data_IF_664936304357
#
_entry.id   IF_664936304357
#
_cell.length_a   1.000
_cell.length_b   1.000
_cell.length_c   1.000
_cell.angle_alpha   90.00
_cell.angle_beta   90.00
_cell.angle_gamma   90.00
#
_symmetry.space_group_name_H-M   'P 1'
#
loop_
_entity.id
_entity.type
_entity.pdbx_description
1 polymer ?
#
# COMPACT_ATOMS: atom_id res chain seq x y z
N UNK A 1 24.60 -2.25 -8.34
CA UNK A 1 23.93 -1.05 -8.78
C UNK A 1 23.16 -1.63 -9.44
N UNK A 2 21.98 -1.11 -9.80
CA UNK A 2 20.78 -1.46 -10.77
C UNK A 2 20.20 -0.39 -10.89
N UNK A 3 19.33 -0.29 -12.38
CA UNK A 3 18.90 0.67 -12.76
C UNK A 3 17.10 0.49 -12.54
N UNK A 4 16.56 2.01 -11.31
CA UNK A 4 15.41 1.67 -10.42
C UNK A 4 14.55 2.54 -11.32
N UNK A 5 13.43 2.12 -11.35
CA UNK A 5 12.09 2.76 -11.69
C UNK A 5 11.01 2.96 -10.39
N UNK A 6 11.14 3.99 -10.17
CA UNK A 6 9.56 4.62 -8.79
C UNK A 6 8.48 5.15 -9.71
N UNK A 7 7.14 4.75 -10.03
CA UNK A 7 6.02 5.15 -10.28
C UNK A 7 5.38 5.51 -8.88
N UNK A 8 4.86 6.81 -8.53
CA UNK A 8 4.92 7.30 -7.56
C UNK A 8 5.14 7.06 -5.92
N UNK A 9 6.93 8.04 -6.30
CA UNK A 9 8.02 7.56 -5.03
C UNK A 9 8.04 9.14 -4.19
N UNK A 10 7.15 9.74 -4.26
CA UNK A 10 7.73 11.36 -3.44
C UNK A 10 6.25 11.37 -1.99
N UNK A 11 5.90 10.55 -2.10
CA UNK A 11 5.25 10.67 -0.73
C UNK A 11 5.12 9.32 0.35
N UNK A 12 4.96 9.09 1.49
CA UNK A 12 5.12 8.31 2.75
C UNK A 12 6.02 6.97 2.05
N UNK A 13 4.99 5.84 1.68
CA UNK A 13 5.76 4.58 2.39
C UNK A 13 6.84 4.27 1.27
N UNK A 14 5.96 4.99 -0.55
CA UNK A 14 7.42 5.34 -1.44
C UNK A 14 8.25 6.31 -1.74
N UNK A 15 7.99 7.59 -0.63
CA UNK A 15 9.54 8.35 -0.75
C UNK A 15 10.40 7.26 0.28
N UNK A 16 10.05 6.72 1.39
CA UNK A 16 11.25 5.70 1.94
C UNK A 16 11.68 4.71 1.35
N UNK A 17 10.76 3.93 0.08
CA UNK A 17 11.30 3.05 -0.66
C UNK A 17 12.47 3.75 -1.73
N UNK A 18 12.21 5.34 -1.97
CA UNK A 18 13.41 5.58 -3.01
C UNK A 18 14.35 6.31 -2.19
N UNK A 19 14.30 6.33 -0.91
CA UNK A 19 15.44 6.52 0.19
C UNK A 19 16.36 5.21 0.30
N UNK A 20 15.86 3.81 0.61
CA UNK A 20 16.41 2.67 0.65
C UNK A 20 17.21 2.70 -0.27
N UNK A 21 16.28 2.71 -1.51
CA UNK A 21 16.95 1.85 -2.75
C UNK A 21 18.48 3.27 -3.22
N UNK A 22 18.39 4.60 -3.01
CA UNK A 22 19.02 5.69 -2.98
C UNK A 22 20.62 5.19 -2.28
N UNK A 23 20.11 4.52 -0.95
CA UNK A 23 21.11 4.29 0.35
C UNK A 23 22.07 3.15 -0.07
N UNK A 24 21.25 1.92 -0.63
CA UNK A 24 21.65 0.61 -1.54
C UNK A 24 22.43 1.10 -2.63
N UNK A 25 23.09 2.44 -3.05
CA UNK A 25 23.91 2.67 -4.03
C UNK A 25 23.02 2.41 -5.30
N UNK A 26 22.48 2.44 -5.68
CA UNK A 26 21.48 2.03 -6.96
C UNK A 26 21.04 3.59 -8.14
N UNK A 27 20.97 3.97 -9.13
CA UNK A 27 20.71 4.44 -10.37
C UNK A 27 19.36 4.73 -9.94
N UNK A 28 18.52 5.49 -9.23
CA UNK A 28 17.23 5.26 -8.81
C UNK A 28 16.28 6.66 -10.36
N UNK A 29 15.82 6.24 -10.53
CA UNK A 29 14.91 6.98 -11.59
C UNK A 29 13.19 7.37 -10.79
N UNK A 30 12.53 8.24 -10.46
CA UNK A 30 11.14 8.84 -10.03
C UNK A 30 10.24 9.46 -11.43
N UNK A 31 9.51 8.86 -11.79
CA UNK A 31 8.39 9.10 -12.33
C UNK A 31 6.92 9.49 -11.98
N UNK A 32 6.47 10.98 -11.74
CA UNK A 32 5.51 11.39 -11.30
C UNK A 32 5.02 12.74 -12.21
N UNK A 33 4.02 13.07 -12.00
CA UNK A 33 3.06 14.49 -12.59
C UNK A 33 3.68 15.86 -12.18
N UNK A 34 4.69 15.59 -11.35
CA UNK A 34 5.35 16.80 -11.18
C UNK A 34 4.80 17.53 -9.84
N UNK A 35 3.78 17.34 -9.33
CA UNK A 35 2.98 18.14 -8.30
C UNK A 35 3.35 18.36 -6.86
N UNK A 36 4.06 16.80 -7.15
CA UNK A 36 4.64 16.97 -4.91
C UNK A 36 6.00 17.56 -5.50
N UNK A 37 6.84 17.71 -6.10
CA UNK A 37 8.36 18.10 -6.12
C UNK A 37 8.94 16.93 -6.30
N UNK A 38 10.25 17.08 -6.03
CA UNK A 38 11.39 16.06 -6.46
C UNK A 38 12.07 16.51 -4.71
N UNK A 39 11.89 15.59 -3.55
CA UNK A 39 12.43 15.71 -2.43
C UNK A 39 13.73 15.36 -2.57
N UNK A 40 14.35 14.81 -3.41
CA UNK A 40 15.58 13.63 -3.49
C UNK A 40 17.03 14.39 -4.32
N UNK A 41 16.46 15.61 -4.70
CA UNK A 41 17.19 16.39 -5.29
C UNK A 41 17.78 15.86 -6.92
N UNK A 42 19.17 16.18 -6.22
CA UNK A 42 20.24 15.45 -7.74
C UNK A 42 20.52 13.44 -7.50
N UNK A 43 19.82 13.19 -6.42
CA UNK A 43 20.09 12.11 -6.17
C UNK A 43 19.42 11.15 -6.74
N UNK A 44 18.37 11.51 -7.43
CA UNK A 44 17.53 10.69 -8.58
C UNK A 44 17.27 11.44 -9.75
N UNK A 45 17.05 10.18 -11.12
CA UNK A 45 16.69 11.30 -11.87
C UNK A 45 14.76 11.66 -11.79
N UNK A 46 14.69 12.80 -12.55
CA UNK A 46 12.89 12.84 -12.17
C UNK A 46 12.65 12.41 -13.62
N UNK A 47 11.64 11.66 -13.96
CA UNK A 47 10.92 12.01 -15.14
C UNK A 47 9.32 12.74 -14.83
N UNK A 48 8.94 13.14 -15.46
CA UNK A 48 7.37 14.32 -15.93
C UNK A 48 6.48 13.33 -16.71
N UNK A 49 5.42 12.66 -16.39
CA UNK A 49 4.88 12.28 -17.33
C UNK A 49 3.14 11.76 -16.00
N UNK A 50 1.70 11.66 -16.72
CA UNK A 50 1.35 10.76 -16.36
C UNK A 50 1.27 9.19 -16.03
N UNK A 51 1.37 8.61 -15.27
CA UNK A 51 1.43 7.33 -15.32
C UNK A 51 0.18 6.75 -16.25
N UNK A 52 -1.26 7.71 -16.42
CA UNK A 52 -2.27 6.62 -16.38
C UNK A 52 -2.51 7.31 -18.38
N UNK A 53 -1.30 7.94 -18.59
CA UNK A 53 -1.39 7.91 -20.42
C UNK A 53 -0.37 7.23 -20.78
N UNK A 54 -0.54 6.39 -21.27
CA UNK A 54 0.00 5.34 -22.27
C UNK A 54 1.61 6.19 -23.02
N UNK A 55 0.95 7.13 -23.63
CA UNK A 55 1.94 8.16 -24.09
C UNK A 55 2.74 8.76 -24.07
N UNK A 56 2.69 9.42 -22.60
CA UNK A 56 3.69 9.71 -21.56
C UNK A 56 4.18 8.97 -21.15
N UNK A 57 3.47 7.95 -20.76
CA UNK A 57 4.28 7.00 -19.97
C UNK A 57 5.80 6.26 -21.38
N UNK A 58 5.64 6.14 -22.36
CA UNK A 58 5.91 5.40 -23.60
C UNK A 58 7.20 6.27 -23.77
N UNK A 59 6.71 7.70 -23.74
CA UNK A 59 7.62 9.12 -24.17
C UNK A 59 8.55 8.93 -22.99
N UNK A 60 8.00 9.00 -21.73
CA UNK A 60 9.23 9.32 -20.66
C UNK A 60 10.19 7.86 -20.91
N UNK A 61 10.01 6.61 -21.01
CA UNK A 61 10.79 5.77 -20.67
C UNK A 61 11.41 5.33 -22.17
N UNK A 62 11.03 6.08 -22.97
CA UNK A 62 11.88 5.55 -24.45
C UNK A 62 13.08 5.18 -24.04
N UNK A 63 14.03 4.16 -25.20
CA UNK A 63 15.35 3.61 -25.21
C UNK A 63 15.87 3.25 -23.93
N UNK A 64 15.37 3.27 -22.48
CA UNK A 64 15.68 3.19 -21.46
C UNK A 64 15.33 1.31 -21.02
N UNK A 65 16.04 1.01 -20.36
CA UNK A 65 15.81 -0.20 -19.84
C UNK A 65 16.10 -0.44 -18.26
N UNK A 66 15.25 -0.89 -17.38
CA UNK A 66 15.18 -0.86 -15.93
C UNK A 66 15.71 -2.47 -15.59
N UNK A 67 16.26 -2.42 -14.49
CA UNK A 67 16.66 -3.94 -13.28
C UNK A 67 15.06 -4.36 -13.24
N UNK A 68 14.62 -2.98 -12.69
CA UNK A 68 13.37 -3.03 -11.47
C UNK A 68 12.43 -2.07 -11.65
N UNK A 69 11.14 -1.95 -11.61
CA UNK A 69 9.90 -0.86 -11.85
C UNK A 69 9.37 -1.45 -10.44
N UNK A 70 9.16 -0.66 -9.68
CA UNK A 70 7.80 -0.11 -8.60
C UNK A 70 6.77 0.17 -9.33
N UNK A 71 5.81 -0.21 -9.20
CA UNK A 71 4.48 0.54 -9.71
C UNK A 71 3.47 0.65 -8.08
N UNK A 72 3.64 1.45 -7.80
CA UNK A 72 2.65 2.24 -6.35
C UNK A 72 1.33 2.74 -7.16
N UNK A 73 1.20 2.89 -8.28
CA UNK A 73 0.39 3.86 -8.38
C UNK A 73 -0.82 3.26 -9.53
N UNK A 74 -0.86 2.07 -10.10
CA UNK A 74 -1.80 1.35 -10.75
C UNK A 74 -3.08 0.95 -10.15
N UNK A 75 -4.15 1.02 -10.32
CA UNK A 75 -5.32 0.93 -9.62
C UNK A 75 -6.33 0.26 -10.90
N UNK A 76 -6.23 -0.09 -11.89
CA UNK A 76 -6.73 -0.63 -13.04
C UNK A 76 -6.23 -1.75 -14.46
N UNK A 77 -6.96 -2.15 -14.85
CA UNK A 77 -6.93 -3.13 -15.56
C UNK A 77 -6.37 -2.60 -17.00
N UNK A 78 -6.66 -1.39 -17.43
CA UNK A 78 -6.53 -0.58 -18.44
C UNK A 78 -4.99 -0.08 -17.93
N UNK A 79 -4.80 0.39 -16.90
CA UNK A 79 -3.67 0.92 -16.73
C UNK A 79 -2.34 -0.03 -16.67
N UNK A 80 -2.87 -1.04 -16.18
CA UNK A 80 -2.22 -1.99 -15.71
C UNK A 80 -1.60 -3.28 -17.39
N UNK A 81 -2.49 -2.68 -18.26
CA UNK A 81 -2.18 -3.54 -19.79
C UNK A 81 -0.91 -2.51 -20.24
N UNK A 82 -1.79 -0.81 -20.42
CA UNK A 82 -1.15 0.04 -20.85
C UNK A 82 0.29 -0.48 -20.17
N UNK A 83 1.10 -0.37 -18.95
CA UNK A 83 2.28 -0.90 -18.76
C UNK A 83 3.16 -1.94 -19.26
N UNK A 84 2.58 -3.09 -19.17
CA UNK A 84 2.73 -4.10 -19.84
C UNK A 84 3.45 -3.89 -21.57
N UNK A 85 2.19 -2.98 -22.35
CA UNK A 85 2.57 -2.64 -23.18
C UNK A 85 3.57 -1.86 -23.74
N UNK A 86 3.90 -0.66 -22.57
CA UNK A 86 4.99 -0.25 -23.18
C UNK A 86 6.14 -0.93 -22.18
N UNK A 87 6.66 -1.80 -21.03
CA UNK A 87 7.22 -2.38 -19.99
C UNK A 87 7.77 -3.50 -21.33
N UNK A 88 7.26 -4.40 -21.78
CA UNK A 88 7.53 -5.80 -22.15
C UNK A 88 8.70 -5.64 -22.96
N UNK A 89 9.79 -5.85 -22.40
CA UNK A 89 10.74 -6.47 -23.28
C UNK A 89 12.03 -5.53 -22.56
N UNK A 90 11.76 -4.23 -21.91
CA UNK A 90 12.15 -3.23 -21.80
C UNK A 90 12.86 -3.15 -20.04
N UNK A 91 12.01 -3.98 -19.01
CA UNK A 91 12.65 -4.14 -17.64
C UNK A 91 12.68 -5.73 -17.52
N UNK A 92 13.38 -5.98 -15.90
CA UNK A 92 14.01 -7.85 -15.92
C UNK A 92 12.92 -7.89 -15.30
N UNK A 93 12.10 -6.91 -13.80
CA UNK A 93 11.10 -7.50 -12.90
C UNK A 93 10.13 -6.21 -12.88
N UNK A 94 9.10 -6.43 -12.16
CA UNK A 94 7.89 -5.78 -11.45
C UNK A 94 7.67 -6.23 -10.24
N UNK A 95 7.66 -5.10 -9.35
CA UNK A 95 7.10 -5.12 -7.92
C UNK A 95 6.11 -3.98 -7.73
N UNK A 96 4.74 -4.54 -8.19
CA UNK A 96 3.26 -3.82 -8.07
C UNK A 96 2.79 -3.55 -6.51
N UNK A 97 2.25 -2.49 -5.90
CA UNK A 97 1.71 -2.78 -4.86
C UNK A 97 0.29 -2.93 -5.02
N UNK A 98 -0.28 -3.94 -4.69
CA UNK A 98 -1.48 -4.50 -4.34
C UNK A 98 -2.21 -3.80 -2.82
N UNK A 99 -2.97 -4.70 -2.71
CA UNK A 99 -3.60 -4.45 -1.46
C UNK A 99 -4.38 -5.61 -1.08
N UNK A 100 -4.77 -5.62 0.64
CA UNK A 100 -5.92 -6.57 1.37
C UNK A 100 -7.13 -6.66 0.54
N UNK A 101 -7.43 -5.03 0.24
CA UNK A 101 -8.78 -4.95 -0.92
C UNK A 101 -9.45 -5.80 -1.54
N UNK A 102 -7.98 -6.85 -1.96
CA UNK A 102 -8.32 -7.55 -3.24
C UNK A 102 -9.05 -9.07 -2.39
N UNK A 103 -9.14 -9.06 -1.33
CA UNK A 103 -9.90 -10.35 -0.65
C UNK A 103 -10.72 -10.18 -0.33
N UNK A 104 -11.84 -10.77 -0.35
CA UNK A 104 -13.68 -10.68 0.49
C UNK A 104 -13.12 -10.46 1.93
N UNK A 105 -14.81 -9.52 2.51
CA UNK A 105 -14.40 -9.19 3.50
C UNK A 105 -15.31 -10.05 4.37
N UNK A 106 -14.88 -11.48 4.72
CA UNK A 106 -15.64 -12.63 5.33
C UNK A 106 -15.51 -12.86 7.08
N UNK A 107 -14.40 -12.03 7.28
CA UNK A 107 -14.68 -12.65 8.99
C UNK A 107 -13.27 -13.57 9.33
N UNK A 108 -12.40 -13.93 8.11
CA UNK A 108 -11.45 -14.85 8.10
C UNK A 108 -10.36 -14.31 7.91
N UNK A 109 -9.37 -15.16 8.19
CA UNK A 109 -7.81 -14.50 7.97
C UNK A 109 -7.55 -15.07 6.32
N UNK A 110 -6.94 -14.30 5.39
CA UNK A 110 -6.03 -13.93 4.70
C UNK A 110 -5.04 -14.18 4.22
N UNK A 111 -4.86 -15.27 3.16
CA UNK A 111 -3.97 -15.69 2.58
C UNK A 111 -3.78 -15.74 0.98
N UNK A 112 -2.50 -15.73 0.20
CA UNK A 112 -2.40 -15.63 -1.13
C UNK A 112 -3.32 -16.18 -2.11
N UNK A 113 -3.71 -17.91 -1.26
CA UNK A 113 -4.59 -18.45 -2.38
C UNK A 113 -5.67 -18.03 -2.48
N UNK A 114 -6.56 -17.09 -1.60
CA UNK A 114 -8.31 -16.88 -1.10
C UNK A 114 -8.42 -15.55 -2.62
N UNK A 115 -7.51 -15.26 -3.41
CA UNK A 115 -7.69 -14.70 -4.47
C UNK A 115 -6.21 -15.17 -5.49
N UNK A 116 -6.98 -15.86 -6.62
CA UNK A 116 -6.34 -16.27 -7.64
C UNK A 116 -5.92 -15.25 -8.51
N UNK A 117 -5.45 -14.41 -8.85
CA UNK A 117 -4.56 -13.38 -10.24
C UNK A 117 -4.65 -13.91 -11.54
N UNK A 118 -4.27 -15.41 -11.21
CA UNK A 118 -4.00 -15.80 -12.49
C UNK A 118 -5.30 -16.65 -13.79
N UNK A 119 -6.55 -16.70 -13.15
CA UNK A 119 -7.65 -17.46 -13.37
C UNK A 119 -8.88 -16.38 -13.24
N UNK A 120 -8.58 -15.08 -12.65
CA UNK A 120 -9.43 -13.98 -12.42
C UNK A 120 -9.91 -13.87 -14.13
N UNK A 121 -11.17 -13.44 -14.24
CA UNK A 121 -12.26 -13.19 -15.67
C UNK A 121 -11.70 -11.71 -15.85
N UNK A 122 -11.08 -11.36 -16.58
CA UNK A 122 -10.58 -9.62 -17.53
C UNK A 122 -11.81 -8.98 -17.53
N UNK A 123 -12.07 -7.91 -17.32
CA UNK A 123 -12.68 -6.98 -16.93
C UNK A 123 -12.43 -5.76 -17.89
N UNK A 124 -12.02 -5.08 -18.70
CA UNK A 124 -11.45 -3.47 -19.18
C UNK A 124 -12.02 -2.53 -18.44
N UNK A 125 -11.00 -1.32 -18.32
CA UNK A 125 -11.94 -0.73 -17.62
C UNK A 125 -11.13 0.45 -17.14
N UNK A 126 -11.36 1.85 -16.62
CA UNK A 126 -10.51 2.46 -16.02
C UNK A 126 -10.51 2.44 -14.26
N UNK A 127 -10.04 3.31 -14.02
CA UNK A 127 -10.06 3.59 -11.91
C UNK A 127 -11.55 3.59 -11.91
N UNK A 128 -12.40 4.25 -12.76
CA UNK A 128 -13.47 5.20 -12.07
C UNK A 128 -14.62 3.60 -12.51
N UNK A 129 -14.66 3.08 -13.14
CA UNK A 129 -15.54 1.91 -13.53
C UNK A 129 -15.20 0.81 -12.18
N UNK A 130 -14.33 0.46 -11.23
CA UNK A 130 -14.52 -0.01 -10.27
C UNK A 130 -14.27 0.30 -8.91
N UNK A 131 -14.86 -0.50 -7.75
CA UNK A 131 -14.56 -0.30 -6.46
C UNK A 131 -12.73 -0.11 -6.31
N UNK A 132 -12.11 0.18 -5.24
CA UNK A 132 -10.59 0.12 -5.59
C UNK A 132 -9.96 -1.62 -5.30
N UNK A 133 -11.02 -1.91 -4.59
CA UNK A 133 -10.53 -3.72 -4.59
C UNK A 133 -10.67 -4.29 -5.81
N UNK A 134 -12.14 -3.95 -6.31
CA UNK A 134 -11.73 -4.58 -7.89
C UNK A 134 -11.29 -4.24 -8.93
N UNK A 135 -10.70 -3.00 -8.88
CA UNK A 135 -9.88 -2.39 -9.48
C UNK A 135 -8.33 -2.84 -9.66
N UNK A 136 -7.79 -3.43 -8.58
CA UNK A 136 -6.76 -4.04 -7.89
C UNK A 136 -6.80 -5.18 -8.47
N UNK A 137 -7.76 -6.14 -8.13
CA UNK A 137 -7.87 -7.65 -8.86
C UNK A 137 -7.63 -7.65 -10.32
N UNK A 138 -8.50 -6.88 -11.10
CA UNK A 138 -8.03 -6.64 -11.62
C UNK A 138 -7.30 -6.13 -12.74
N UNK A 139 -6.23 -5.37 -11.82
CA UNK A 139 -4.84 -5.33 -12.39
C UNK A 139 -3.74 -6.19 -11.97
N UNK A 140 -3.90 -6.83 -10.94
CA UNK A 140 -3.42 -8.28 -10.91
C UNK A 140 -3.19 -9.08 -11.65
N UNK A 141 -4.59 -9.43 -12.33
CA UNK A 141 -5.08 -10.34 -13.32
C UNK A 141 -4.33 -10.13 -14.81
N UNK A 142 -3.99 -9.06 -14.57
CA UNK A 142 -4.04 -8.33 -15.90
C UNK A 142 -2.36 -8.35 -16.53
N UNK A 143 -1.53 -8.09 -15.10
CA UNK A 143 -0.24 -8.35 -14.88
C UNK A 143 0.18 -9.82 -15.12
N UNK A 144 -0.31 -10.65 -14.69
CA UNK A 144 -0.05 -11.92 -14.14
C UNK A 144 -0.37 -12.63 -15.83
N UNK A 145 -1.52 -11.99 -16.67
CA UNK A 145 -1.41 -12.84 -17.94
C UNK A 145 -1.02 -11.92 -19.05
N UNK A 146 -0.38 -10.95 -18.92
CA UNK A 146 0.24 -10.00 -20.14
C UNK A 146 1.73 -9.28 -20.07
N UNK A 147 2.60 -9.55 -18.63
CA UNK A 147 3.31 -9.46 -18.32
C UNK A 147 4.27 -10.29 -18.85
N UNK A 148 5.80 -9.83 -19.77
CA UNK A 148 6.33 -10.71 -20.00
C UNK A 148 7.87 -10.52 -18.81
N UNK A 149 7.75 -10.06 -18.26
CA UNK A 149 8.49 -10.20 -16.83
C UNK A 149 7.90 -10.69 -15.79
N UNK A 150 8.77 -11.17 -14.76
CA UNK A 150 8.59 -11.38 -13.15
C UNK A 150 7.79 -10.39 -12.20
N UNK A 151 6.55 -10.74 -11.80
CA UNK A 151 5.79 -9.89 -11.36
C UNK A 151 5.80 -10.66 -9.95
N UNK A 152 6.05 -8.99 -8.84
CA UNK A 152 5.61 -9.09 -7.35
C UNK A 152 4.07 -8.08 -7.17
N UNK A 153 3.02 -9.14 -7.10
CA UNK A 153 2.18 -8.24 -6.33
C UNK A 153 2.28 -8.23 -4.67
N UNK A 154 2.38 -7.15 -4.44
CA UNK A 154 2.67 -6.89 -2.51
C UNK A 154 1.39 -6.59 -2.19
N UNK A 155 0.80 -7.45 -1.50
CA UNK A 155 -0.73 -7.18 -0.98
C UNK A 155 -0.56 -6.22 0.07
N UNK A 156 -0.66 -5.31 0.66
CA UNK A 156 -0.50 -3.92 1.52
C UNK A 156 -1.90 -4.31 2.23
N UNK A 157 -2.15 -4.27 3.34
CA UNK A 157 -2.56 -3.97 4.93
C UNK A 157 -3.01 -2.48 4.36
N UNK A 158 -4.02 -1.57 5.49
CA UNK A 158 -3.52 0.02 5.71
C UNK A 158 -2.35 -0.22 6.46
N UNK A 159 -1.77 0.87 5.48
CA UNK A 159 -0.09 1.29 6.11
C UNK A 159 0.20 2.35 6.87
N UNK A 160 0.46 2.41 7.76
CA UNK A 160 0.27 3.68 9.21
C UNK A 160 1.38 3.95 9.17
N UNK A 161 1.65 5.34 9.72
CA UNK A 161 3.08 5.94 9.72
C UNK A 161 2.57 7.86 9.96
N UNK A 162 3.32 8.51 10.59
CA UNK A 162 3.11 10.01 11.21
C UNK A 162 2.42 10.83 9.51
N UNK A 163 3.46 10.47 8.96
CA UNK A 163 3.53 11.35 7.72
C UNK A 163 2.49 10.44 6.83
N UNK A 164 1.57 9.73 7.26
CA UNK A 164 0.14 9.26 6.20
C UNK A 164 -0.87 10.52 5.88
N UNK A 165 -0.46 10.84 4.83
CA UNK A 165 -1.52 11.94 3.71
C UNK A 165 -2.69 11.39 3.94
N UNK A 166 -3.38 10.00 4.16
CA UNK A 166 -4.26 9.79 3.49
C UNK A 166 -5.28 9.73 5.19
N UNK A 167 -4.52 9.99 6.52
CA UNK A 167 -5.06 10.28 7.93
C UNK A 167 -5.73 9.61 7.97
N UNK A 168 -5.93 7.89 7.87
CA UNK A 168 -6.57 6.97 8.64
C UNK A 168 -6.63 7.26 10.02
N UNK A 169 -5.61 7.08 10.42
CA UNK A 169 -5.12 6.73 12.31
C UNK A 169 -5.13 8.16 12.81
N UNK A 170 -4.69 9.37 12.30
CA UNK A 170 -4.48 10.89 12.38
C UNK A 170 -6.61 10.96 12.74
N UNK A 171 -7.03 10.79 12.11
CA UNK A 171 -8.76 11.19 12.19
C UNK A 171 -9.69 10.42 13.70
N UNK A 172 -8.87 9.22 13.86
CA UNK A 172 -9.41 8.75 15.06
C UNK A 172 -8.97 9.32 15.72
N UNK A 173 -7.84 9.75 16.30
CA UNK A 173 -7.26 9.86 17.16
C UNK A 173 -7.42 11.06 17.68
N UNK A 174 -7.67 12.61 16.17
CA UNK A 174 -7.88 13.98 16.60
C UNK A 174 -9.84 13.88 17.10
N UNK A 175 -10.82 12.71 16.50
CA UNK A 175 -11.75 12.89 16.62
C UNK A 175 -11.83 12.47 18.62
N UNK A 176 -11.42 11.79 18.96
CA UNK A 176 -11.32 11.10 20.12
C UNK A 176 -10.64 11.98 21.04
N UNK A 177 -9.54 12.83 20.48
CA UNK A 177 -8.91 14.01 21.47
C UNK A 177 -9.88 14.85 21.34
N UNK A 178 -10.71 15.70 20.84
CA UNK A 178 -11.29 16.31 20.71
C UNK A 178 -13.17 16.09 21.09
N UNK A 179 -13.29 15.18 21.29
CA UNK A 179 -14.87 14.29 22.00
C UNK A 179 -15.67 14.08 20.68
N UNK A 180 -15.06 14.29 19.56
CA UNK A 180 -15.79 14.26 18.99
C UNK A 180 -16.92 12.46 18.41
N UNK A 181 -18.31 12.62 17.71
CA UNK A 181 -17.98 10.84 18.02
C UNK A 181 -17.85 10.05 16.21
N UNK A 182 -17.28 9.18 17.04
CA UNK A 182 -16.83 8.18 15.69
C UNK A 182 -17.83 6.91 15.75
N UNK A 183 -18.39 6.83 14.30
CA UNK A 183 -18.65 5.59 14.13
C UNK A 183 -17.89 4.00 13.71
N UNK A 184 -18.71 3.16 14.21
CA UNK A 184 -18.16 2.08 13.82
C UNK A 184 -19.16 0.99 13.75
N UNK A 185 -18.89 -0.10 12.82
CA UNK A 185 -20.10 -1.22 12.62
C UNK A 185 -19.59 -2.26 13.53
N UNK A 186 -18.31 -2.81 14.05
CA UNK A 186 -18.14 -3.87 14.75
C UNK A 186 -16.66 -3.50 15.60
N UNK A 187 -17.01 -3.37 16.97
CA UNK A 187 -16.12 -3.10 17.63
C UNK A 187 -15.11 -4.54 17.90
N UNK A 188 -15.52 -5.21 17.72
CA UNK A 188 -14.98 -6.37 18.16
C UNK A 188 -14.18 -7.12 16.77
N UNK A 189 -14.12 -6.14 15.52
CA UNK A 189 -13.44 -6.82 14.25
C UNK A 189 -11.90 -6.53 14.53
N UNK A 190 -11.07 -7.48 13.95
CA UNK A 190 -9.80 -7.46 13.96
C UNK A 190 -9.28 -7.39 12.90
N UNK A 191 -8.16 -6.14 12.69
CA UNK A 191 -7.22 -5.71 11.69
C UNK A 191 -5.89 -6.17 11.47
N UNK A 192 -4.81 -6.22 10.78
CA UNK A 192 -3.66 -6.52 10.33
C UNK A 192 -3.51 -4.99 9.96
N UNK A 193 -1.96 -4.32 10.18
CA UNK A 193 -1.43 -3.09 9.41
C UNK A 193 0.23 -3.30 9.76
N UNK A 194 0.39 -2.35 8.63
CA UNK A 194 2.02 -2.42 8.61
C UNK A 194 2.39 -0.62 8.57
N UNK A 195 4.07 -0.56 9.41
CA UNK A 195 4.19 0.66 9.66
C UNK A 195 4.74 0.88 8.11
N UNK A 196 4.83 2.32 7.89
CA UNK A 196 5.10 2.78 6.77
C UNK A 196 6.75 2.34 6.29
N UNK A 197 7.46 2.52 7.21
CA UNK A 197 8.69 2.05 6.80
C UNK A 197 9.27 0.67 6.52
N UNK A 198 8.52 0.03 7.54
CA UNK A 198 8.50 -1.85 7.02
C UNK A 198 8.20 -1.73 5.24
N UNK A 199 6.79 -1.23 5.35
CA UNK A 199 6.37 -1.49 4.01
C UNK A 199 7.23 -1.01 2.61
N UNK A 200 7.94 0.01 2.82
CA UNK A 200 9.35 0.38 2.43
C UNK A 200 10.74 -0.64 2.08
N UNK A 201 10.59 -1.14 2.97
CA UNK A 201 11.65 -2.20 3.62
C UNK A 201 11.45 -3.73 2.63
N UNK A 202 9.79 -3.69 3.22
CA UNK A 202 9.16 -5.05 2.41
C UNK A 202 8.96 -4.98 0.58
N UNK A 203 8.99 -3.59 -0.05
CA UNK A 203 8.94 -3.16 -0.86
C UNK A 203 10.41 -3.40 -1.76
N UNK A 204 11.36 -2.80 -1.30
CA UNK A 204 13.15 -2.67 -1.49
C UNK A 204 13.03 -4.67 -1.22
N UNK A 205 12.67 -5.35 -0.10
CA UNK A 205 13.49 -6.66 -0.71
C UNK A 205 12.64 -7.71 -1.70
N UNK A 206 11.33 -7.31 -1.80
CA UNK A 206 10.82 -7.85 -2.81
C UNK A 206 11.09 -7.63 -3.94
N UNK A 207 11.96 -6.48 -4.60
CA UNK A 207 12.48 -6.19 -5.62
C UNK A 207 14.02 -6.79 -5.60
N UNK A 208 14.44 -7.21 -4.37
CA UNK A 208 15.95 -7.35 -4.78
C UNK A 208 16.10 -9.15 -4.54
N UNK A 209 14.82 -9.64 -4.46
CA UNK A 209 14.81 -11.41 -4.63
C UNK A 209 14.66 -11.69 -5.41
N UNK A 210 14.36 -13.12 -5.67
CA UNK A 210 13.48 -13.99 -6.28
C UNK A 210 12.39 -14.59 -6.73
N UNK A 211 11.53 -13.63 -5.57
CA UNK A 211 10.11 -13.80 -5.09
C UNK A 211 9.03 -13.24 -6.33
N UNK A 212 8.15 -14.12 -6.64
CA UNK A 212 7.25 -13.85 -7.49
C UNK A 212 5.88 -14.28 -7.23
N UNK A 213 4.90 -13.73 -7.96
CA UNK A 213 3.49 -13.85 -7.62
C UNK A 213 2.80 -12.95 -6.68
N UNK A 214 1.56 -13.26 -6.22
CA UNK A 214 1.21 -12.74 -5.04
C UNK A 214 1.67 -12.96 -3.40
N UNK A 215 1.93 -11.75 -2.79
CA UNK A 215 2.64 -11.83 -1.83
C UNK A 215 2.14 -10.83 -0.76
N UNK A 216 1.67 -11.74 0.77
CA UNK A 216 0.84 -10.20 1.62
C UNK A 216 2.23 -9.96 2.68
N UNK A 217 2.05 -8.40 2.81
CA UNK A 217 3.01 -7.98 3.64
C UNK A 217 2.34 -7.28 4.54
N UNK A 218 2.24 -7.77 6.10
CA UNK A 218 1.82 -7.25 6.92
C UNK A 218 2.96 -7.44 8.39
N UNK A 219 2.42 -6.31 9.68
CA UNK A 219 3.22 -7.07 10.85
C UNK A 219 2.58 -8.11 11.30
N UNK A 220 3.74 -9.13 12.68
CA UNK A 220 2.82 -10.10 13.24
C UNK A 220 1.98 -9.46 14.32
N UNK A 221 0.90 -10.11 14.45
CA UNK A 221 -0.08 -9.78 15.08
C UNK A 221 -1.69 -9.05 14.46
N UNK A 222 -2.19 -8.59 15.24
CA UNK A 222 -3.78 -8.37 15.03
C UNK A 222 -4.31 -7.47 16.27
N UNK A 223 -4.88 -6.89 15.67
CA UNK A 223 -5.58 -6.16 16.77
C UNK A 223 -7.53 -5.60 16.70
N UNK A 224 -8.48 -6.19 17.37
CA UNK A 224 -9.17 -5.42 17.45
C UNK A 224 -9.90 -3.96 17.63
N UNK A 225 -11.13 -3.21 17.32
CA UNK A 225 -11.08 -1.92 16.79
C UNK A 225 -11.37 -1.27 18.24
N UNK A 226 -11.55 -2.22 19.48
CA UNK A 226 -12.07 -1.78 20.43
C UNK A 226 -10.42 -1.84 21.38
N UNK A 227 -9.60 -2.62 21.00
CA UNK A 227 -8.02 -2.30 21.81
C UNK A 227 -7.55 -1.39 21.10
N UNK A 228 -7.82 -0.91 19.79
CA UNK A 228 -7.27 0.01 18.80
C UNK A 228 -7.74 1.42 19.84
N UNK A 229 -9.10 1.45 20.02
CA UNK A 229 -9.45 2.78 20.34
C UNK A 229 -9.26 2.88 21.88
N UNK A 230 -8.96 1.90 22.93
CA UNK A 230 -8.49 2.05 23.72
C UNK A 230 -7.28 2.52 23.80
N UNK A 231 -5.97 2.08 23.05
CA UNK A 231 -5.20 2.58 22.74
C UNK A 231 -4.54 3.93 22.57
N UNK A 232 -5.51 4.53 21.67
CA UNK A 232 -5.89 6.31 21.78
C UNK A 232 -6.80 7.11 22.78
N UNK A 233 -7.32 6.46 23.41
CA UNK A 233 -8.01 7.20 25.08
C UNK A 233 -6.86 7.22 25.82
N UNK A 234 -6.03 6.23 25.84
CA UNK A 234 -4.89 6.33 26.62
C UNK A 234 -3.86 7.52 26.40
N UNK A 235 -3.77 7.32 25.23
CA UNK A 235 -2.64 8.37 24.74
C UNK A 235 -3.41 10.08 24.60
N UNK A 236 -4.65 9.96 24.36
CA UNK A 236 -5.77 11.38 24.18
C UNK A 236 -5.76 12.11 25.33
N UNK A 237 -6.05 11.00 26.27
CA UNK A 237 -6.40 11.52 28.12
C UNK A 237 -7.65 11.17 27.68
N UNK A 238 -8.43 11.13 26.74
CA UNK A 238 -10.04 11.39 26.64
C UNK A 238 -11.12 10.37 25.91
N UNK A 239 -12.05 10.12 26.44
CA UNK A 239 -12.84 8.72 26.32
C UNK A 239 -13.51 9.31 24.72
N UNK A 240 -13.29 7.70 24.03
CA UNK A 240 -14.37 8.21 22.81
C UNK A 240 -15.52 8.03 23.07
N UNK A 241 -16.48 9.09 21.98
CA UNK A 241 -17.72 8.74 21.91
C UNK A 241 -18.41 8.18 20.57
N UNK A 242 -18.24 6.55 20.84
CA UNK A 242 -18.83 5.53 20.06
C UNK A 242 -20.21 6.02 19.45
N UNK A 243 -20.32 6.24 18.14
CA UNK A 243 -21.99 6.51 17.90
C UNK A 243 -22.09 4.98 17.04
N UNK A 244 -23.32 4.38 17.05
CA UNK A 244 -23.92 3.60 16.18
C UNK A 244 -24.49 4.09 15.00
N UNK A 245 -23.70 3.16 13.75
CA UNK A 245 -23.85 3.85 12.45
C UNK A 245 -25.05 4.47 12.16
N UNK A 246 -25.75 5.29 11.93
CA UNK A 246 -26.11 5.83 11.34
C UNK A 246 -25.55 6.85 9.92
N UNK A 247 -26.66 7.80 9.07
CA UNK A 247 -26.50 8.37 7.74
C UNK A 247 -25.58 9.34 7.61
N UNK A 248 -25.23 9.37 8.96
CA UNK A 248 -24.24 10.92 9.34
C UNK A 248 -23.03 11.26 8.90
N UNK A 249 -22.32 10.60 8.31
CA UNK A 249 -21.11 10.75 7.97
C UNK A 249 -19.77 10.34 9.06
N UNK A 250 -20.14 10.26 10.07
CA UNK A 250 -19.35 9.98 11.09
C UNK A 250 -18.59 8.41 10.88
N UNK A 251 -18.37 8.23 10.09
CA UNK A 251 -17.67 6.25 9.67
C UNK A 251 -16.53 7.20 10.15
N UNK A 252 -15.77 5.77 11.02
CA UNK A 252 -14.37 5.33 11.07
C UNK A 252 -14.16 4.95 9.67
N UNK A 253 -12.55 5.69 9.22
CA UNK A 253 -11.82 4.82 8.04
C UNK A 253 -12.10 3.21 8.16
N UNK A 254 -11.89 2.97 9.36
CA UNK A 254 -11.61 1.36 9.89
C UNK A 254 -13.19 0.76 10.53
N UNK A 255 -14.01 1.52 9.39
CA UNK A 255 -15.82 0.80 10.05
C UNK A 255 -15.82 -0.44 9.09
N UNK A 256 -15.70 -1.98 9.20
CA UNK A 256 -15.94 -3.00 9.17
C UNK A 256 -16.53 -4.12 9.19
N UNK A 257 -17.38 -4.58 8.76
CA UNK A 257 -18.54 -5.50 9.44
C UNK A 257 -18.49 -6.44 10.63
N UNK A 258 -16.85 -7.32 9.37
CA UNK A 258 -16.15 -8.03 10.56
C UNK A 258 -14.58 -8.06 10.51
N UNK A 259 -13.62 -8.72 10.89
CA UNK A 259 -12.38 -8.78 10.91
C UNK A 259 -12.46 -8.98 9.76
N UNK A 260 -11.15 -8.41 9.44
CA UNK A 260 -10.23 -8.44 7.68
C UNK A 260 -8.89 -8.20 7.94
N UNK A 261 -7.98 -9.17 8.16
CA UNK A 261 -6.89 -9.74 8.54
C UNK A 261 -5.89 -10.14 7.38
N UNK A 262 -4.68 -10.48 7.00
CA UNK A 262 -4.16 -11.09 6.32
C UNK A 262 -2.39 -12.26 6.91
N UNK A 263 -2.20 -13.04 6.97
CA UNK A 263 -1.15 -13.70 7.27
C UNK A 263 0.12 -13.09 6.52
N UNK A 264 1.69 -13.25 6.57
CA UNK A 264 2.54 -12.60 6.12
C UNK A 264 3.42 -14.39 5.92
N UNK A 265 3.03 -15.27 5.90
CA UNK A 265 3.95 -16.66 6.46
C UNK A 265 4.66 -17.07 5.22
N UNK A 266 3.97 -16.72 3.78
CA UNK A 266 4.58 -16.68 2.72
C UNK A 266 6.05 -15.86 2.49
N UNK A 267 5.97 -14.70 3.12
CA UNK A 267 6.93 -13.71 3.00
C UNK A 267 8.07 -14.42 3.87
N UNK A 268 7.54 -14.68 5.01
CA UNK A 268 8.49 -15.03 6.21
C UNK A 268 9.06 -16.23 5.84
N UNK A 269 8.63 -17.49 5.42
CA UNK A 269 9.21 -18.20 4.88
C UNK A 269 10.33 -17.61 3.60
N UNK A 270 9.96 -16.94 2.93
CA UNK A 270 10.88 -16.30 1.81
C UNK A 270 11.77 -15.59 2.64
N UNK A 271 11.96 -15.60 3.72
CA UNK A 271 13.11 -14.73 4.56
C UNK A 271 13.09 -13.40 4.93
N UNK A 272 11.99 -12.89 4.78
CA UNK A 272 11.48 -11.20 5.15
C UNK A 272 11.13 -11.58 6.76
N UNK A 273 11.37 -10.95 7.94
CA UNK A 273 11.55 -11.02 9.19
C UNK A 273 10.18 -9.47 10.04
N UNK A 274 8.97 -9.70 9.45
CA UNK A 274 7.93 -8.47 10.23
C UNK A 274 8.52 -8.43 11.30
N UNK A 275 7.84 -7.04 12.15
CA UNK A 275 7.80 -6.55 13.41
C UNK A 275 6.59 -6.94 13.83
N UNK A 276 6.49 -6.62 15.46
CA UNK A 276 5.25 -7.28 15.90
C UNK A 276 4.89 -5.66 16.07
N UNK A 277 3.08 -5.99 15.80
CA UNK A 277 2.24 -4.99 15.89
C UNK A 277 2.38 -3.81 17.06
N UNK A 278 2.53 -4.64 18.24
CA UNK A 278 2.24 -4.24 19.32
C UNK A 278 3.74 -3.48 19.74
N UNK A 279 4.43 -4.03 19.06
CA UNK A 279 6.29 -2.94 18.97
C UNK A 279 6.12 -1.59 19.04
N UNK A 280 5.21 -1.23 17.94
CA UNK A 280 4.96 0.30 17.43
C UNK A 280 3.69 1.26 17.24
N UNK A 281 2.84 0.12 17.30
CA UNK A 281 1.43 0.76 17.33
C UNK A 281 1.21 1.57 17.99
N UNK A 282 1.63 1.08 19.55
CA UNK A 282 1.47 2.41 21.16
C UNK A 282 2.35 3.28 20.65
N UNK A 283 3.53 3.75 20.29
CA UNK A 283 4.24 4.58 20.24
C UNK A 283 3.79 5.38 18.97
N UNK A 284 3.43 4.89 17.93
CA UNK A 284 2.70 5.84 16.91
C UNK A 284 1.38 6.39 17.09
N UNK A 285 0.69 5.69 17.57
CA UNK A 285 -0.49 6.77 18.47
C UNK A 285 0.05 8.02 19.23
N UNK A 286 1.01 7.58 20.13
CA UNK A 286 1.25 8.47 20.95
C UNK A 286 2.31 9.83 20.08
N UNK A 287 2.67 9.28 19.18
CA UNK A 287 3.39 10.17 18.36
C UNK A 287 2.67 11.10 17.70
N UNK A 288 1.68 10.66 17.15
CA UNK A 288 0.64 11.49 16.51
C UNK A 288 -0.81 12.34 17.41
N UNK A 289 -0.65 11.72 18.46
CA UNK A 289 -1.40 11.95 19.51
C UNK A 289 -0.94 13.31 20.43
N UNK A 290 0.54 13.81 20.45
CA UNK A 290 1.14 14.56 20.88
C UNK A 290 1.12 15.78 20.02
N UNK A 291 1.11 15.27 18.90
CA UNK A 291 0.78 16.91 17.84
C UNK A 291 -0.10 17.40 17.62
N UNK A 292 -1.19 16.59 18.30
CA UNK A 292 -2.54 17.30 18.31
C UNK A 292 -3.02 18.67 19.55
N UNK A 293 -2.75 19.54 19.07
CA UNK A 293 -2.58 21.04 20.17
C UNK A 293 -4.57 21.02 20.77
#
# INVERSE_FOLDING_TARGET
>A
MKNILVLGGTRFFGRKLVELLIEDGNNVTILTRGQSGNPFGDKVEHLIADRSSKQELAQAVEGRHFDIVYDNICYSPLEAKEFCEVFNGHIDKLVFTSTLSTYEIDGKEKREEDFDPYHYEITMGNKLDFTYGEGKRQAEAVFFKHAQFPVVAVRLPIVMGEDDYTRRLHVQIERIANREPIGFVNMEAEMSFLLAAEAAEFLRWAGMTDVEGPINATANGKISLAELVQLIEKATGQSARIALLGNDGIHSPYAIPCSWYMMNQKASQAGFAFSQLDDWLKPLIEAIASQIK
#
